data_IF_933932701747
#
_entry.id   IF_933932701747
#
_cell.length_a   1.000
_cell.length_b   1.000
_cell.length_c   1.000
_cell.angle_alpha   90.00
_cell.angle_beta   90.00
_cell.angle_gamma   90.00
#
_symmetry.space_group_name_H-M   'P 1'
#
loop_
_entity.id
_entity.type
_entity.pdbx_description
1 polymer ?
#
# COMPACT_ATOMS: atom_id res chain seq x y z
N UNK A 1 -14.34 -11.09 -16.41
CA UNK A 1 -13.73 -11.30 -15.73
C UNK A 1 -12.23 -11.76 -16.05
N UNK A 2 -12.15 -12.50 -16.98
CA UNK A 2 -10.68 -12.96 -17.74
C UNK A 2 -9.69 -11.89 -18.07
N UNK A 3 -10.38 -10.78 -18.94
CA UNK A 3 -9.56 -9.67 -19.38
C UNK A 3 -8.45 -9.00 -18.51
N UNK A 4 -9.07 -9.06 -17.08
CA UNK A 4 -8.46 -8.21 -15.84
C UNK A 4 -7.71 -8.63 -15.53
N UNK A 5 -8.08 -10.07 -15.36
CA UNK A 5 -6.52 -11.09 -14.88
C UNK A 5 -5.79 -11.21 -15.57
N UNK A 6 -5.85 -11.44 -17.03
CA UNK A 6 -4.84 -11.42 -17.84
C UNK A 6 -4.02 -10.08 -18.08
N UNK A 7 -4.94 -9.12 -18.02
CA UNK A 7 -3.86 -7.58 -17.89
C UNK A 7 -3.11 -7.47 -16.26
N UNK A 8 -3.74 -7.87 -15.02
CA UNK A 8 -2.83 -7.99 -14.08
C UNK A 8 -1.69 -9.18 -14.04
N UNK A 9 -1.81 -10.47 -14.87
CA UNK A 9 -0.55 -11.25 -14.79
C UNK A 9 0.47 -10.70 -16.01
N UNK A 10 0.37 -9.82 -17.07
CA UNK A 10 0.77 -9.02 -17.55
C UNK A 10 1.87 -7.91 -16.86
N UNK A 11 0.87 -7.31 -16.06
CA UNK A 11 1.72 -5.82 -15.34
C UNK A 11 2.47 -6.58 -14.22
N UNK A 12 2.26 -7.77 -13.64
CA UNK A 12 3.25 -8.29 -13.14
C UNK A 12 4.39 -8.56 -13.76
N UNK A 13 4.56 -9.52 -14.86
CA UNK A 13 5.95 -10.28 -15.68
C UNK A 13 6.47 -8.70 -15.70
N UNK A 14 5.73 -7.69 -16.41
CA UNK A 14 6.73 -6.55 -16.60
C UNK A 14 7.53 -5.57 -15.64
N UNK A 15 6.82 -5.68 -14.30
CA UNK A 15 7.31 -5.48 -13.31
C UNK A 15 7.83 -5.79 -12.74
N UNK A 16 8.10 -7.48 -12.84
CA UNK A 16 9.04 -7.91 -12.15
C UNK A 16 10.21 -7.69 -13.06
N UNK A 17 10.37 -7.86 -14.63
CA UNK A 17 11.81 -7.40 -15.15
C UNK A 17 11.99 -5.63 -15.36
N UNK A 18 10.90 -4.94 -14.79
CA UNK A 18 11.95 -3.22 -14.45
C UNK A 18 12.21 -3.11 -13.20
N UNK A 19 11.73 -4.53 -11.94
CA UNK A 19 12.59 -4.38 -10.62
C UNK A 19 14.07 -4.65 -10.81
N UNK A 20 13.99 -5.79 -12.19
CA UNK A 20 15.38 -6.52 -11.60
C UNK A 20 16.05 -5.02 -12.69
N UNK A 21 15.51 -4.57 -13.54
CA UNK A 21 16.66 -3.56 -14.50
C UNK A 21 16.92 -2.11 -13.54
N UNK A 22 15.93 -1.73 -12.27
CA UNK A 22 15.84 -0.80 -11.81
C UNK A 22 16.99 -1.51 -10.50
N UNK A 23 17.30 -2.22 -9.96
CA UNK A 23 17.51 -2.75 -9.10
C UNK A 23 19.44 -2.93 -9.33
N UNK A 24 19.46 -3.84 -11.00
CA UNK A 24 21.09 -3.68 -11.40
C UNK A 24 21.54 -2.05 -11.60
N UNK A 25 20.43 -0.81 -11.93
CA UNK A 25 20.88 0.38 -12.49
C UNK A 25 20.85 1.20 -10.85
N UNK A 26 21.01 0.53 -9.72
CA UNK A 26 20.65 1.27 -8.92
C UNK A 26 19.52 2.34 -8.31
N UNK A 27 18.96 2.27 -9.22
CA UNK A 27 17.39 2.94 -9.66
C UNK A 27 16.22 3.18 -8.28
N UNK A 28 16.47 3.69 -6.80
CA UNK A 28 15.60 2.88 -5.97
C UNK A 28 14.50 3.68 -5.93
N UNK A 29 13.99 4.94 -6.45
CA UNK A 29 12.86 5.57 -7.30
C UNK A 29 11.94 4.55 -8.12
N UNK A 30 12.85 3.95 -8.86
CA UNK A 30 11.83 3.01 -9.71
C UNK A 30 12.01 2.00 -9.17
N UNK A 31 12.89 1.19 -8.85
CA UNK A 31 12.18 0.30 -7.33
C UNK A 31 11.12 0.33 -6.64
N UNK A 32 11.06 1.06 -5.76
CA UNK A 32 9.81 1.53 -5.61
C UNK A 32 8.55 1.69 -6.29
N UNK A 33 8.23 2.31 -7.39
CA UNK A 33 7.26 2.36 -7.89
C UNK A 33 7.13 0.92 -8.39
N UNK A 34 7.80 0.24 -8.98
CA UNK A 34 7.32 -1.10 -9.41
C UNK A 34 6.77 -2.21 -8.34
N UNK A 35 7.67 -1.95 -6.98
CA UNK A 35 6.92 -2.50 -5.94
C UNK A 35 5.54 -1.69 -5.64
N UNK A 36 5.44 -0.91 -6.27
CA UNK A 36 3.59 -0.88 -5.48
C UNK A 36 2.78 -0.98 -6.78
N UNK A 37 3.09 -1.12 -8.08
CA UNK A 37 2.44 -1.91 -8.77
C UNK A 37 2.23 -3.26 -8.65
N UNK A 38 3.20 -4.02 -8.20
CA UNK A 38 3.29 -5.61 -8.33
C UNK A 38 2.45 -5.65 -6.90
N UNK A 39 2.18 -4.54 -5.87
CA UNK A 39 1.55 -5.15 -4.63
C UNK A 39 -0.06 -4.36 -5.25
N UNK A 40 -0.25 -3.29 -6.42
CA UNK A 40 -1.41 -3.39 -6.63
C UNK A 40 -2.29 -4.77 -7.03
N UNK A 41 -1.61 -5.10 -8.30
CA UNK A 41 -1.38 -6.36 -8.88
C UNK A 41 -1.80 -7.61 -8.18
N UNK A 42 -1.15 -7.54 -7.45
CA UNK A 42 -1.06 -8.95 -6.49
C UNK A 42 -2.75 -8.88 -5.59
N UNK A 43 -2.90 -7.61 -5.11
CA UNK A 43 -4.62 -7.40 -4.46
C UNK A 43 -5.42 -7.16 -5.79
N UNK A 44 -5.54 -7.33 -6.49
CA UNK A 44 -6.38 -7.52 -8.01
C UNK A 44 -6.40 -8.67 -8.06
N UNK A 45 -5.35 -9.51 -8.05
CA UNK A 45 -5.55 -10.87 -7.95
C UNK A 45 -6.02 -11.81 -7.28
N UNK A 46 -5.82 -11.34 -5.91
CA UNK A 46 -6.95 -12.14 -4.45
C UNK A 46 -5.49 -12.88 -3.80
N UNK A 47 -4.35 -12.37 -3.97
CA UNK A 47 -3.35 -12.36 -3.27
C UNK A 47 -2.80 -11.31 -2.42
N UNK A 48 -3.30 -11.39 -1.23
CA UNK A 48 -3.06 -10.05 -0.09
C UNK A 48 -2.12 -10.07 1.00
N UNK A 49 -0.95 -11.71 0.69
CA UNK A 49 -0.21 -11.55 0.73
C UNK A 49 0.85 -10.82 0.65
N UNK A 50 1.16 -11.32 -0.78
CA UNK A 50 2.17 -10.67 -1.68
C UNK A 50 1.96 -9.33 -1.87
N UNK A 51 0.50 -8.74 -1.89
CA UNK A 51 0.14 -7.19 -1.72
C UNK A 51 0.83 -7.07 -0.80
N UNK A 52 0.85 -7.04 0.46
CA UNK A 52 1.24 -6.54 1.44
C UNK A 52 3.16 -6.09 1.30
N UNK A 53 3.27 -7.72 1.32
CA UNK A 53 5.28 -8.02 1.14
C UNK A 53 5.61 -6.50 0.16
N UNK A 54 4.77 -6.81 -1.10
CA UNK A 54 5.49 -5.68 -1.76
C UNK A 54 5.50 -4.46 -1.81
N UNK A 55 4.87 -3.77 -0.84
CA UNK A 55 3.73 -2.52 -0.16
C UNK A 55 4.92 -2.19 0.60
N UNK A 56 5.56 -3.28 1.32
CA UNK A 56 6.17 -3.11 2.84
C UNK A 56 7.65 -2.77 2.39
N UNK A 57 8.19 -3.58 1.35
CA UNK A 57 9.57 -3.22 0.24
C UNK A 57 9.21 -2.17 -0.02
N UNK A 58 8.21 -1.28 -0.82
CA UNK A 58 8.19 -0.29 -1.00
C UNK A 58 8.23 0.98 -0.33
N UNK A 59 7.98 1.00 0.47
CA UNK A 59 8.09 1.84 1.89
C UNK A 59 8.92 1.79 2.52
N UNK A 60 10.01 0.60 2.71
CA UNK A 60 11.10 0.52 2.70
C UNK A 60 12.12 1.79 2.32
N UNK A 61 12.34 1.41 0.73
CA UNK A 61 12.74 1.91 -0.14
C UNK A 61 12.77 3.62 -0.03
N UNK A 62 11.20 3.91 0.20
CA UNK A 62 11.07 5.13 0.16
C UNK A 62 11.25 5.86 1.25
N UNK A 63 11.49 5.24 2.39
CA UNK A 63 12.15 5.66 4.09
C UNK A 63 13.22 5.85 3.42
N UNK A 64 14.16 4.97 3.24
CA UNK A 64 15.43 5.15 2.72
C UNK A 64 16.06 6.08 1.78
N UNK A 65 15.40 6.39 0.47
CA UNK A 65 15.29 7.60 0.34
C UNK A 65 14.77 9.47 0.50
N UNK A 66 13.68 9.35 1.27
CA UNK A 66 13.19 10.12 2.17
C UNK A 66 12.36 10.79 1.45
N UNK A 67 11.19 9.99 0.40
CA UNK A 67 10.18 9.96 0.04
C UNK A 67 9.31 9.57 1.03
N UNK A 68 8.44 10.77 1.73
CA UNK A 68 7.51 10.75 2.41
C UNK A 68 6.14 10.32 1.75
N UNK A 69 5.84 10.94 0.70
CA UNK A 69 4.60 10.40 -0.33
C UNK A 69 4.37 8.63 -0.81
N UNK A 70 5.19 8.49 -1.07
CA UNK A 70 4.66 6.87 -1.31
C UNK A 70 5.28 6.31 0.50
N UNK A 71 5.79 6.65 1.09
CA UNK A 71 6.10 6.00 2.35
C UNK A 71 4.16 5.69 2.81
N UNK A 72 4.15 7.05 2.66
CA UNK A 72 2.44 7.29 3.35
C UNK A 72 1.50 6.30 2.39
N UNK A 73 1.59 6.50 1.26
CA UNK A 73 0.86 5.91 0.35
C UNK A 73 1.10 4.23 0.58
N UNK A 74 1.82 3.65 0.75
CA UNK A 74 2.25 2.55 0.89
C UNK A 74 1.77 1.53 2.13
N UNK A 75 2.14 3.02 3.38
CA UNK A 75 0.99 2.22 4.34
C UNK A 75 -0.31 2.15 4.40
N UNK A 76 -1.02 3.61 3.76
CA UNK A 76 -2.61 3.24 3.05
C UNK A 76 -2.93 1.89 2.10
N UNK A 77 -2.47 1.48 1.06
CA UNK A 77 -2.89 0.51 0.59
C UNK A 77 -2.60 -0.94 1.23
N UNK A 78 -1.21 -1.00 1.86
CA UNK A 78 -1.37 -1.91 2.88
C UNK A 78 -2.67 -2.34 3.87
N UNK A 79 -3.07 -0.86 4.61
CA UNK A 79 -4.42 -0.69 5.29
C UNK A 79 -5.34 -1.42 4.61
N UNK A 80 -5.63 -1.15 3.42
CA UNK A 80 -7.08 -1.53 2.68
C UNK A 80 -6.52 -3.01 2.48
N UNK A 81 -5.70 -3.21 2.35
CA UNK A 81 -5.80 -4.86 2.28
C UNK A 81 -5.47 -5.82 3.15
N UNK A 82 -4.72 -4.97 4.52
CA UNK A 82 -5.52 -5.33 5.59
C UNK A 82 -6.89 -5.26 6.15
N UNK A 83 -8.01 -4.64 6.14
CA UNK A 83 -8.69 -4.22 6.03
C UNK A 83 -10.09 -5.55 5.22
N UNK A 84 -9.31 -5.79 3.99
CA UNK A 84 -10.30 -6.72 3.55
C UNK A 84 -9.84 -8.30 3.62
N UNK A 85 -8.51 -8.62 4.52
CA UNK A 85 -8.55 -9.58 5.43
C UNK A 85 -8.63 -9.46 6.43
N UNK A 86 -9.81 -8.63 7.16
CA UNK A 86 -10.36 -8.62 8.52
C UNK A 86 -9.49 -8.48 9.70
N UNK A 87 -8.35 -7.92 9.30
CA UNK A 87 -7.13 -7.70 10.36
C UNK A 87 -6.96 -6.02 10.78
N UNK A 88 -8.23 -5.85 11.20
CA UNK A 88 -8.61 -4.27 11.64
C UNK A 88 -7.71 -3.88 12.64
N UNK A 89 -7.26 -4.16 13.81
CA UNK A 89 -6.00 -3.78 13.97
C UNK A 89 -4.77 -2.95 13.21
N UNK A 90 -4.42 -4.04 12.43
CA UNK A 90 -3.11 -3.88 11.70
C UNK A 90 -3.67 -3.04 10.60
N UNK A 91 -4.97 -2.54 9.92
CA UNK A 91 -5.71 -1.59 9.20
C UNK A 91 -5.74 -0.68 9.76
N UNK A 92 -5.57 -0.51 10.84
CA UNK A 92 -5.87 0.87 11.54
C UNK A 92 -4.63 1.82 11.89
N UNK A 93 -3.34 0.73 12.08
CA UNK A 93 -2.41 1.22 12.40
C UNK A 93 -1.89 1.84 11.02
N UNK A 94 -1.75 1.21 9.90
CA UNK A 94 -1.21 1.57 8.37
C UNK A 94 -1.66 2.94 8.21
N UNK A 95 -3.11 2.87 8.06
CA UNK A 95 -4.15 4.30 7.76
C UNK A 95 -3.80 5.24 8.99
N UNK A 96 -3.60 5.44 9.74
CA UNK A 96 -2.93 6.21 10.59
C UNK A 96 -1.54 6.58 10.22
N UNK A 97 -0.17 6.09 9.80
CA UNK A 97 0.68 7.00 9.06
C UNK A 97 0.24 7.87 7.74
N UNK A 98 -0.82 6.96 6.89
CA UNK A 98 -1.13 7.99 6.04
C UNK A 98 -1.63 9.13 6.38
N UNK A 99 -2.85 9.15 7.45
CA UNK A 99 -3.58 10.27 7.76
C UNK A 99 -2.76 11.33 8.54
N UNK A 100 -1.54 10.92 9.23
CA UNK A 100 -0.74 11.74 9.88
C UNK A 100 0.17 12.67 8.46
N UNK A 101 0.48 11.95 7.64
CA UNK A 101 1.00 12.50 6.61
C UNK A 101 0.04 13.26 5.59
N UNK A 102 -0.89 12.95 5.49
CA UNK A 102 -1.72 14.10 4.79
C UNK A 102 -1.93 15.52 5.75
N UNK A 103 -1.81 15.36 6.99
CA UNK A 103 -2.30 16.52 7.86
C UNK A 103 -1.30 17.02 7.95
N UNK A 104 -0.01 16.46 8.30
CA UNK A 104 1.48 17.38 7.70
C UNK A 104 1.54 18.26 6.20
N UNK A 105 0.52 17.92 5.47
CA UNK A 105 0.78 18.58 3.94
C UNK A 105 -0.60 19.45 3.90
N UNK A 106 -1.38 19.13 4.54
CA UNK A 106 -2.67 20.22 4.60
C UNK A 106 -3.57 20.01 3.32
N UNK A 107 -3.66 18.68 2.91
CA UNK A 107 -4.41 17.72 2.20
C UNK A 107 -5.91 18.06 2.03
N UNK A 108 -6.72 18.22 1.33
CA UNK A 108 -7.96 18.53 1.33
C UNK A 108 -8.97 16.98 1.22
N UNK A 109 -8.17 16.26 1.32
CA UNK A 109 -8.70 14.76 1.83
C UNK A 109 -8.75 14.37 2.87
N UNK A 110 -7.95 14.85 3.81
CA UNK A 110 -7.82 14.16 4.86
C UNK A 110 -8.90 14.19 5.82
N UNK A 111 -10.03 14.18 5.66
CA UNK A 111 -11.26 14.31 6.57
C UNK A 111 -12.00 13.04 5.84
N UNK A 112 -11.99 12.77 4.53
CA UNK A 112 -12.49 11.36 4.53
C UNK A 112 -11.78 10.11 4.98
N UNK A 113 -9.97 10.57 4.81
CA UNK A 113 -9.37 9.28 5.30
C UNK A 113 -9.61 9.14 6.45
N UNK A 114 -9.47 10.06 7.58
CA UNK A 114 -9.74 10.80 8.94
C UNK A 114 -10.96 9.80 9.59
N UNK A 115 -12.44 9.71 8.37
CA UNK A 115 -13.43 9.06 8.88
C UNK A 115 -13.16 7.59 8.66
N UNK A 116 -12.51 7.15 7.58
CA UNK A 116 -12.13 5.86 7.38
C UNK A 116 -11.32 5.52 8.33
N UNK A 117 -10.24 5.95 8.98
CA UNK A 117 -9.96 5.34 10.28
C UNK A 117 -10.59 5.23 11.65
N UNK A 118 -11.76 6.33 11.51
CA UNK A 118 -12.40 6.32 12.80
C UNK A 118 -13.36 5.39 12.94
N UNK A 119 -13.85 5.37 11.93
CA UNK A 119 -14.74 3.72 11.56
C UNK A 119 -14.05 2.65 12.17
N UNK A 120 -12.90 2.37 11.73
CA UNK A 120 -12.24 1.45 12.18
C UNK A 120 -12.16 1.26 13.53
N UNK A 121 -11.42 2.19 13.67
CA UNK A 121 -11.21 2.16 15.32
C UNK A 121 -12.33 1.91 16.66
N UNK A 122 -13.58 2.50 16.19
CA UNK A 122 -14.80 2.01 16.25
C UNK A 122 -15.39 0.80 15.88
N UNK A 123 -15.26 -0.34 15.34
CA UNK A 123 -14.86 -1.78 15.03
C UNK A 123 -13.70 -2.41 15.94
N UNK A 124 -13.10 -1.84 16.48
CA UNK A 124 -12.07 -2.55 17.38
C UNK A 124 -12.43 -2.19 18.46
N UNK A 125 -12.76 -0.97 19.52
CA UNK A 125 -13.36 -1.02 20.33
C UNK A 125 -15.00 -1.41 21.20
N UNK A 126 -15.71 -2.08 19.91
CA UNK A 126 -17.21 -2.49 19.81
C UNK A 126 -16.66 -4.38 20.46
N UNK A 127 -15.52 -4.93 19.62
CA UNK A 127 -14.72 -6.56 19.21
C UNK A 127 -14.35 -6.64 20.63
N UNK A 128 -13.75 -5.72 21.66
CA UNK A 128 -13.38 -5.83 23.14
C UNK A 128 -14.39 -5.69 24.15
N UNK A 129 -15.52 -5.61 24.01
CA UNK A 129 -16.53 -5.72 24.47
C UNK A 129 -17.59 -7.19 25.08
#
# INVERSE_FOLDING_TARGET
>A
MYVLRGELDEAVALCERALRVFRALGDRSGEAEALGILGNAHAGLGDPLLSIEHHDRQMAIACEIGDREVEAASSWNMGIVYEALGNIPRAAGAMRNYVEYLRSIGHTDLQRHEARLNRLRARLGRSAR
#
